data_IF_207041335756
#
_entry.id   IF_207041335756
#
_cell.length_a   1.000
_cell.length_b   1.000
_cell.length_c   1.000
_cell.angle_alpha   90.00
_cell.angle_beta   90.00
_cell.angle_gamma   90.00
#
_symmetry.space_group_name_H-M   'P 1'
#
loop_
_entity.id
_entity.type
_entity.pdbx_description
1 polymer ?
#
# COMPACT_ATOMS: atom_id res chain seq x y z
N UNK A 1 33.48 31.77 33.43
CA UNK A 1 33.84 32.27 32.10
C UNK A 1 32.79 32.47 30.59
N UNK A 2 31.53 32.96 30.66
CA UNK A 2 31.35 34.23 30.06
C UNK A 2 31.89 33.54 28.50
N UNK A 3 30.79 33.78 27.66
CA UNK A 3 30.49 34.70 27.00
C UNK A 3 29.06 33.86 26.03
N UNK A 4 28.25 35.10 25.90
CA UNK A 4 27.04 35.31 25.61
C UNK A 4 27.25 36.01 24.19
N UNK A 5 27.07 35.56 22.95
CA UNK A 5 26.83 36.55 21.80
C UNK A 5 24.88 36.71 21.00
N UNK A 6 24.32 37.56 21.32
CA UNK A 6 23.75 38.31 20.64
C UNK A 6 23.16 38.95 19.58
N UNK A 7 22.24 38.20 18.69
CA UNK A 7 22.47 39.03 16.77
C UNK A 7 21.05 39.18 16.68
N UNK A 8 20.63 40.37 16.73
CA UNK A 8 18.78 40.81 16.68
C UNK A 8 19.59 41.56 14.97
N UNK A 9 18.90 41.37 14.23
CA UNK A 9 18.32 42.33 12.49
C UNK A 9 16.76 42.28 12.20
N UNK A 10 16.15 42.59 12.75
CA UNK A 10 15.46 43.88 12.23
C UNK A 10 14.53 43.72 10.98
N UNK A 11 13.34 43.49 10.89
CA UNK A 11 12.10 44.08 10.00
C UNK A 11 12.11 44.92 9.07
N UNK A 12 11.73 44.41 7.98
CA UNK A 12 11.24 45.57 7.13
C UNK A 12 10.22 45.53 6.06
N UNK A 13 8.91 46.21 6.44
CA UNK A 13 8.33 46.70 5.70
C UNK A 13 8.04 46.94 4.71
N UNK A 14 7.62 46.76 3.51
CA UNK A 14 7.39 47.44 2.55
C UNK A 14 5.76 47.30 1.93
N UNK A 15 4.53 48.59 2.06
CA UNK A 15 3.47 48.12 1.44
C UNK A 15 3.30 49.13 0.59
N UNK A 16 3.19 48.68 -0.67
CA UNK A 16 2.69 49.75 -1.43
C UNK A 16 0.84 49.06 -2.13
N UNK A 17 -0.07 50.30 -1.76
CA UNK A 17 -1.50 50.16 -2.10
C UNK A 17 -1.37 51.37 -3.01
N UNK A 18 -2.19 51.04 -4.40
CA UNK A 18 -3.32 52.64 -5.18
C UNK A 18 -3.55 51.67 -6.34
N UNK A 19 -4.63 51.66 -6.55
CA UNK A 19 -6.20 52.49 -6.92
C UNK A 19 -6.53 52.58 -8.30
N UNK A 20 -8.11 52.41 -8.07
CA UNK A 20 -8.75 52.57 -8.75
C UNK A 20 -9.11 53.30 -10.53
N UNK A 21 -9.94 52.58 -10.95
CA UNK A 21 -10.84 53.90 -11.58
C UNK A 21 -11.78 52.64 -12.65
N UNK A 22 -13.25 52.11 -12.68
CA UNK A 22 -14.31 53.23 -12.68
C UNK A 22 -14.60 53.49 -14.59
N UNK A 23 -16.10 53.07 -14.96
CA UNK A 23 -16.76 53.59 -16.13
C UNK A 23 -17.15 52.70 -16.50
N UNK A 24 -18.62 52.64 -16.37
CA UNK A 24 -19.77 52.83 -16.30
C UNK A 24 -20.49 52.99 -17.79
N UNK A 25 -21.40 52.96 -18.03
CA UNK A 25 -22.58 53.86 -19.20
C UNK A 25 -23.26 51.98 -19.65
N UNK A 26 -24.50 52.07 -19.57
CA UNK A 26 -25.71 51.41 -19.84
C UNK A 26 -26.22 50.34 -21.08
N UNK A 27 -27.26 49.83 -20.83
CA UNK A 27 -28.40 49.36 -22.01
C UNK A 27 -28.50 50.13 -22.50
N UNK A 28 -29.45 49.47 -23.97
CA UNK A 28 -30.18 49.32 -23.70
C UNK A 28 -31.31 48.10 -25.03
N UNK A 29 -31.96 47.34 -24.53
CA UNK A 29 -33.32 46.70 -25.02
C UNK A 29 -33.23 47.17 -26.71
N UNK A 30 -33.57 45.45 -27.20
CA UNK A 30 -34.91 45.15 -28.08
C UNK A 30 -35.02 43.96 -28.98
N UNK A 31 -35.48 42.75 -28.81
CA UNK A 31 -36.72 42.32 -29.25
C UNK A 31 -36.63 41.91 -30.61
N UNK A 32 -35.67 40.48 -30.89
CA UNK A 32 -37.35 39.53 -31.80
C UNK A 32 -36.85 38.27 -32.13
N UNK A 33 -37.54 37.28 -32.00
CA UNK A 33 -37.26 36.09 -32.07
C UNK A 33 -37.18 35.20 -33.38
N UNK A 34 -36.74 34.06 -33.30
CA UNK A 34 -36.66 32.98 -33.97
C UNK A 34 -36.28 31.51 -33.28
N UNK A 35 -37.29 30.42 -33.56
CA UNK A 35 -37.28 29.55 -33.02
C UNK A 35 -36.35 28.76 -33.64
N UNK A 36 -35.16 27.91 -33.33
CA UNK A 36 -33.88 26.87 -34.07
C UNK A 36 -34.32 25.76 -33.05
N UNK A 37 -34.41 24.87 -33.27
CA UNK A 37 -34.49 23.38 -33.10
C UNK A 37 -33.42 23.03 -31.93
N UNK A 38 -33.58 22.66 -30.40
CA UNK A 38 -32.78 21.82 -29.83
C UNK A 38 -31.86 20.96 -30.54
N UNK A 39 -30.75 20.59 -30.91
CA UNK A 39 -29.92 19.74 -30.65
C UNK A 39 -28.96 19.50 -29.62
N UNK A 40 -29.32 18.63 -29.11
CA UNK A 40 -28.82 18.32 -27.94
C UNK A 40 -27.70 17.48 -28.58
N UNK A 41 -26.34 18.39 -27.37
CA UNK A 41 -25.17 17.77 -27.03
C UNK A 41 -24.86 16.93 -26.88
N UNK A 42 -24.20 15.73 -27.20
CA UNK A 42 -23.50 14.72 -26.42
C UNK A 42 -22.50 15.31 -25.81
N UNK A 43 -22.81 15.17 -24.27
CA UNK A 43 -21.19 15.10 -23.57
C UNK A 43 -20.63 13.98 -23.55
N UNK A 44 -19.16 14.73 -23.82
CA UNK A 44 -18.22 13.92 -24.13
C UNK A 44 -18.12 12.89 -23.06
N UNK A 45 -18.34 11.51 -23.13
CA UNK A 45 -18.25 10.55 -22.02
C UNK A 45 -16.55 10.52 -22.35
N UNK A 46 -15.83 10.63 -21.46
CA UNK A 46 -14.65 10.30 -20.78
C UNK A 46 -14.42 9.61 -21.07
N UNK A 47 -13.80 8.76 -22.10
CA UNK A 47 -12.63 7.08 -22.28
C UNK A 47 -12.02 6.84 -20.95
N UNK A 48 -12.46 6.23 -20.17
CA UNK A 48 -11.23 5.60 -19.43
C UNK A 48 -10.07 5.00 -20.31
N UNK A 49 -8.73 5.40 -19.56
CA UNK A 49 -7.72 5.27 -20.78
C UNK A 49 -7.19 3.48 -20.50
N UNK A 50 -7.88 2.65 -21.03
CA UNK A 50 -7.71 1.31 -20.91
C UNK A 50 -6.25 1.01 -21.13
N UNK A 51 -5.20 0.65 -20.44
CA UNK A 51 -4.18 0.81 -20.64
C UNK A 51 -3.72 -0.13 -21.95
N UNK A 52 -2.71 -0.16 -22.85
CA UNK A 52 -2.80 -1.39 -24.19
C UNK A 52 -3.15 -2.82 -23.15
N UNK A 53 -3.62 -3.94 -23.42
CA UNK A 53 -3.04 -5.16 -23.14
C UNK A 53 -2.49 -6.01 -23.93
N UNK A 54 -1.57 -5.67 -23.17
CA UNK A 54 -0.44 -6.34 -24.01
C UNK A 54 -0.48 -7.76 -24.60
N UNK A 55 -0.04 -8.42 -26.32
CA UNK A 55 -0.40 -9.36 -27.14
C UNK A 55 0.29 -10.36 -26.62
N UNK A 56 -0.29 -11.64 -26.48
CA UNK A 56 0.13 -13.21 -25.12
C UNK A 56 1.67 -13.21 -25.78
N UNK A 57 1.81 -12.94 -27.10
CA UNK A 57 3.43 -13.18 -27.82
C UNK A 57 4.44 -12.50 -27.37
N UNK A 58 3.76 -11.46 -26.59
CA UNK A 58 5.04 -10.55 -26.24
C UNK A 58 5.32 -10.20 -24.48
N UNK A 59 4.74 -11.45 -24.30
CA UNK A 59 4.84 -11.90 -22.69
C UNK A 59 5.46 -12.71 -22.68
N UNK A 60 5.86 -13.79 -23.42
CA UNK A 60 6.45 -14.77 -23.05
C UNK A 60 8.02 -14.53 -22.86
N UNK A 61 7.79 -15.93 -21.89
CA UNK A 61 9.99 -15.42 -21.17
C UNK A 61 10.72 -15.05 -22.09
N UNK A 62 10.73 -15.77 -23.39
CA UNK A 62 11.99 -15.69 -24.20
C UNK A 62 11.83 -14.19 -24.91
N UNK A 63 10.62 -13.10 -24.81
CA UNK A 63 10.42 -11.80 -25.18
C UNK A 63 10.91 -10.80 -23.65
N UNK A 64 10.62 -11.37 -22.74
CA UNK A 64 11.14 -10.42 -21.96
C UNK A 64 12.57 -10.27 -21.18
N UNK A 65 12.83 -8.74 -20.91
CA UNK A 65 14.11 -8.31 -20.56
C UNK A 65 13.81 -8.52 -18.74
N UNK A 66 15.04 -9.15 -18.58
CA UNK A 66 14.14 -9.40 -17.04
C UNK A 66 16.24 -9.31 -16.22
N UNK A 67 16.14 -9.19 -15.26
CA UNK A 67 17.64 -8.35 -14.47
C UNK A 67 18.84 -9.77 -14.83
N UNK A 68 17.89 -10.62 -14.88
CA UNK A 68 18.95 -12.18 -14.68
C UNK A 68 18.62 -12.52 -16.05
N UNK A 69 18.83 -12.82 -17.37
CA UNK A 69 18.84 -13.07 -18.62
C UNK A 69 17.96 -14.71 -18.47
N UNK A 70 16.63 -14.98 -18.57
CA UNK A 70 16.09 -16.27 -18.31
C UNK A 70 15.78 -17.03 -17.06
N UNK A 71 16.03 -15.89 -15.90
CA UNK A 71 15.32 -16.00 -14.40
C UNK A 71 14.19 -14.81 -14.35
N UNK A 72 13.29 -14.56 -13.97
CA UNK A 72 12.60 -13.76 -12.66
C UNK A 72 12.87 -13.51 -11.48
N UNK A 73 13.48 -12.75 -11.29
CA UNK A 73 14.08 -11.74 -10.20
C UNK A 73 13.23 -11.60 -9.31
N UNK A 74 12.65 -11.83 -7.93
CA UNK A 74 11.75 -11.85 -7.18
C UNK A 74 12.29 -10.67 -5.85
N UNK A 75 12.10 -9.58 -5.76
CA UNK A 75 12.39 -9.32 -3.97
C UNK A 75 10.87 -9.86 -2.93
N UNK A 76 11.78 -9.65 -1.81
CA UNK A 76 10.88 -9.29 -0.92
C UNK A 76 11.76 -9.11 0.16
N UNK A 77 11.10 -8.24 1.52
CA UNK A 77 11.40 -8.23 2.79
C UNK A 77 12.06 -9.51 3.71
N UNK A 78 12.68 -9.68 4.50
CA UNK A 78 13.32 -10.60 5.94
C UNK A 78 13.36 -9.72 6.95
N UNK A 79 12.71 -10.33 8.21
CA UNK A 79 11.81 -11.21 8.44
C UNK A 79 10.91 -11.13 6.70
N UNK A 80 10.00 -12.77 5.94
CA UNK A 80 9.28 -13.04 5.47
C UNK A 80 7.89 -12.97 6.45
N UNK A 81 7.22 -12.52 6.56
CA UNK A 81 6.07 -12.54 7.46
C UNK A 81 4.95 -13.41 6.99
N UNK A 82 4.46 -14.64 7.94
CA UNK A 82 3.42 -15.22 7.63
C UNK A 82 1.91 -14.33 7.57
N UNK A 83 1.11 -14.27 6.91
CA UNK A 83 0.35 -15.51 6.01
C UNK A 83 0.88 -15.27 4.84
N UNK A 84 1.80 -14.59 4.55
CA UNK A 84 2.14 -14.02 3.43
C UNK A 84 3.31 -15.09 2.97
N UNK A 85 4.22 -15.28 3.20
CA UNK A 85 5.13 -16.45 3.32
C UNK A 85 5.22 -17.52 4.99
N UNK A 86 5.22 -18.83 4.56
CA UNK A 86 5.49 -19.63 5.59
C UNK A 86 6.53 -20.72 5.19
N UNK A 87 6.73 -21.38 6.50
CA UNK A 87 7.62 -22.00 6.77
C UNK A 87 6.87 -23.39 7.33
N UNK A 88 6.82 -24.38 6.27
CA UNK A 88 5.67 -25.70 6.54
C UNK A 88 6.57 -26.71 7.67
N UNK A 89 7.66 -26.64 7.57
CA UNK A 89 8.51 -27.87 8.10
C UNK A 89 9.48 -27.03 9.51
N UNK A 90 9.03 -25.83 9.84
CA UNK A 90 9.63 -25.25 11.02
C UNK A 90 11.38 -24.78 10.61
N UNK A 91 11.71 -25.36 9.31
CA UNK A 91 13.00 -24.71 9.13
C UNK A 91 12.67 -23.59 7.26
N UNK A 92 13.30 -22.62 7.87
CA UNK A 92 13.80 -20.96 6.76
C UNK A 92 15.13 -21.61 5.90
N UNK A 93 15.05 -21.60 4.52
CA UNK A 93 16.28 -22.00 3.34
C UNK A 93 16.88 -20.51 4.12
N UNK A 94 18.19 -20.11 4.59
CA UNK A 94 18.65 -19.06 4.87
C UNK A 94 18.99 -18.09 3.55
N UNK A 95 19.03 -16.71 3.43
CA UNK A 95 18.92 -15.92 4.50
C UNK A 95 17.45 -15.34 5.14
N UNK A 96 16.47 -16.35 4.65
CA UNK A 96 15.14 -16.37 5.27
C UNK A 96 14.81 -16.20 6.80
N UNK A 97 14.23 -15.55 7.09
CA UNK A 97 13.91 -15.65 8.81
C UNK A 97 11.98 -15.55 8.75
N UNK A 98 11.84 -16.37 9.40
CA UNK A 98 10.34 -16.60 10.19
C UNK A 98 9.10 -16.90 9.26
N UNK A 99 9.64 -16.79 7.74
CA UNK A 99 8.63 -17.32 6.21
C UNK A 99 9.92 -17.72 5.62
N UNK A 100 9.68 -18.45 4.49
CA UNK A 100 10.84 -18.65 3.24
C UNK A 100 9.77 -18.77 2.21
N UNK A 101 9.75 -17.39 0.91
CA UNK A 101 9.23 -17.08 0.00
C UNK A 101 9.93 -18.34 -1.10
N UNK A 102 10.87 -18.93 -1.11
CA UNK A 102 11.76 -20.08 -2.06
C UNK A 102 10.45 -21.21 -2.06
N UNK A 103 9.74 -21.62 -1.18
CA UNK A 103 9.00 -22.65 -1.52
C UNK A 103 7.51 -22.67 -1.62
N UNK A 104 6.57 -21.71 -2.00
CA UNK A 104 5.46 -21.63 -2.89
C UNK A 104 4.57 -21.44 -1.85
N UNK A 105 4.44 -21.27 -0.92
CA UNK A 105 3.71 -21.07 0.74
C UNK A 105 3.99 -20.19 1.01
N UNK A 106 2.22 -19.62 1.46
CA UNK A 106 1.85 -18.54 2.01
C UNK A 106 1.22 -17.82 0.82
N UNK A 107 0.62 -16.41 0.62
CA UNK A 107 -0.11 -15.75 0.12
C UNK A 107 0.50 -15.12 -1.00
N UNK A 108 1.95 -14.33 -0.91
CA UNK A 108 2.26 -13.86 -2.23
C UNK A 108 3.69 -14.60 -2.44
N UNK A 109 4.05 -15.68 -1.65
CA UNK A 109 4.67 -16.43 -2.30
C UNK A 109 4.07 -17.68 -3.69
N UNK A 110 3.21 -18.28 -2.98
CA UNK A 110 2.15 -18.71 -4.07
C UNK A 110 1.72 -18.20 -5.34
N UNK A 111 1.64 -16.48 -5.33
CA UNK A 111 1.23 -15.62 -5.92
C UNK A 111 2.21 -15.41 -6.88
N UNK A 112 3.41 -15.24 -6.14
CA UNK A 112 4.21 -14.59 -7.10
C UNK A 112 4.86 -15.81 -8.52
N UNK A 113 4.71 -17.20 -7.79
CA UNK A 113 5.01 -18.61 -8.55
C UNK A 113 3.70 -18.51 -9.83
N UNK A 114 3.03 -17.99 -9.12
CA UNK A 114 1.28 -18.10 -10.20
C UNK A 114 1.65 -17.35 -11.25
N UNK A 115 2.03 -15.98 -10.70
CA UNK A 115 2.47 -15.06 -11.80
C UNK A 115 3.78 -15.21 -12.34
N UNK A 116 4.84 -15.97 -12.49
CA UNK A 116 6.10 -16.53 -12.67
C UNK A 116 5.54 -17.54 -14.12
N UNK A 117 4.55 -18.51 -13.40
CA UNK A 117 3.79 -19.54 -13.98
C UNK A 117 3.51 -19.12 -15.53
N UNK A 118 2.46 -17.47 -15.19
CA UNK A 118 1.82 -17.37 -16.53
C UNK A 118 2.76 -16.53 -17.24
N UNK A 119 3.73 -15.93 -16.57
CA UNK A 119 4.94 -15.56 -17.61
C UNK A 119 6.04 -16.63 -18.30
N UNK A 120 5.63 -17.55 -18.20
CA UNK A 120 6.36 -19.00 -18.58
C UNK A 120 7.41 -19.28 -17.80
N UNK A 121 7.68 -18.84 -16.74
CA UNK A 121 8.98 -19.28 -15.70
C UNK A 121 8.95 -20.57 -15.31
N UNK A 122 9.63 -21.22 -15.38
CA UNK A 122 9.39 -22.68 -14.12
C UNK A 122 9.88 -22.54 -13.16
N UNK A 123 9.09 -22.88 -11.55
CA UNK A 123 9.64 -22.97 -10.61
C UNK A 123 11.20 -22.13 -10.40
N UNK A 124 12.08 -23.07 -11.16
CA UNK A 124 13.27 -23.19 -11.09
C UNK A 124 14.11 -21.97 -11.76
N UNK A 125 13.35 -21.26 -12.36
CA UNK A 125 13.80 -20.44 -12.98
C UNK A 125 13.47 -18.67 -12.26
N UNK A 126 12.85 -19.23 -10.98
CA UNK A 126 12.49 -17.86 -10.13
C UNK A 126 13.25 -17.81 -9.29
N UNK A 127 14.29 -16.27 -9.05
CA UNK A 127 15.38 -16.43 -7.86
C UNK A 127 14.79 -15.14 -7.09
N UNK A 128 15.14 -15.32 -5.30
CA UNK A 128 14.46 -14.97 -4.51
C UNK A 128 15.44 -13.98 -3.81
N UNK A 129 15.18 -12.10 -3.88
CA UNK A 129 16.36 -11.69 -2.82
C UNK A 129 15.73 -10.92 -2.20
N UNK A 130 16.33 -10.33 -0.74
CA UNK A 130 16.01 -10.02 -0.13
C UNK A 130 16.37 -8.24 -0.45
N UNK A 131 14.79 -7.33 0.22
CA UNK A 131 14.65 -6.30 -0.62
C UNK A 131 13.99 -5.51 1.44
N UNK A 132 14.51 -4.51 1.87
CA UNK A 132 14.27 -4.23 2.74
C UNK A 132 12.59 -3.51 2.15
N UNK A 133 11.24 -3.41 2.82
CA UNK A 133 10.44 -2.60 2.36
C UNK A 133 10.22 -1.23 2.00
N UNK A 134 11.13 -0.54 2.57
CA UNK A 134 11.25 1.08 1.97
C UNK A 134 12.18 1.03 0.37
N UNK A 135 13.21 0.02 0.60
CA UNK A 135 13.77 0.22 -0.61
C UNK A 135 13.55 -0.18 -2.01
N UNK A 136 12.11 -1.13 -1.84
CA UNK A 136 11.28 -1.81 -2.78
C UNK A 136 10.64 -0.66 -3.77
N UNK A 137 10.24 0.46 -3.19
CA UNK A 137 9.73 2.15 -3.87
C UNK A 137 10.53 3.30 -3.97
N UNK A 138 12.15 3.07 -3.74
CA UNK A 138 12.70 4.00 -3.32
C UNK A 138 13.38 3.98 -4.68
N UNK A 139 13.20 5.38 -5.41
CA UNK A 139 13.62 5.50 -6.82
C UNK A 139 14.84 5.27 -6.88
N UNK A 140 15.06 5.05 -8.66
CA UNK A 140 16.13 4.29 -9.25
C UNK A 140 16.25 2.67 -9.27
N UNK A 141 17.50 2.62 -10.23
CA UNK A 141 17.27 1.11 -10.77
C UNK A 141 17.32 -0.42 -9.66
N UNK A 142 16.41 -1.05 -9.93
CA UNK A 142 16.07 -2.04 -9.03
C UNK A 142 16.66 -3.60 -9.14
N UNK A 143 17.52 -4.04 -8.16
CA UNK A 143 17.85 -5.57 -8.37
C UNK A 143 16.79 -6.69 -8.96
N UNK A 144 15.46 -6.40 -9.13
CA UNK A 144 14.72 -7.14 -8.99
C UNK A 144 13.89 -7.14 -10.40
N UNK A 145 13.30 -7.90 -10.36
CA UNK A 145 12.33 -7.52 -11.65
C UNK A 145 10.99 -7.12 -11.21
N UNK A 146 10.70 -7.93 -10.47
CA UNK A 146 9.27 -7.58 -9.42
C UNK A 146 9.63 -8.49 -8.05
N UNK A 147 8.58 -6.75 -6.91
CA UNK A 147 8.68 -7.23 -5.52
C UNK A 147 7.27 -7.32 -5.05
N UNK A 148 7.21 -8.32 -4.22
CA UNK A 148 6.18 -8.76 -3.43
C UNK A 148 6.28 -8.58 -2.24
N UNK A 149 5.59 -7.57 -1.12
CA UNK A 149 6.23 -7.41 -0.10
C UNK A 149 5.11 -6.29 0.91
N UNK A 150 3.56 -6.92 0.62
CA UNK A 150 2.33 -6.33 1.05
C UNK A 150 2.50 -4.64 0.93
N UNK A 151 2.65 -4.45 -0.38
CA UNK A 151 3.19 -2.77 -0.66
C UNK A 151 1.86 -2.44 -1.58
N UNK A 152 0.80 -1.72 -0.35
CA UNK A 152 -0.45 -1.01 -1.04
C UNK A 152 0.01 -0.04 -2.04
N UNK A 153 -0.74 0.05 -2.84
CA UNK A 153 -1.01 1.28 -3.90
C UNK A 153 -0.78 2.82 -3.08
N UNK A 154 0.02 3.76 -3.94
CA UNK A 154 -0.08 4.88 -3.31
C UNK A 154 0.29 5.93 -4.64
N UNK A 155 -0.18 6.60 -4.91
CA UNK A 155 -0.18 7.99 -5.94
C UNK A 155 1.29 8.10 -5.97
N UNK A 156 2.15 8.58 -4.69
CA UNK A 156 3.13 9.19 -4.30
C UNK A 156 4.39 7.84 -4.39
N UNK A 157 4.10 6.39 -4.27
CA UNK A 157 4.87 5.62 -4.86
C UNK A 157 5.05 5.30 -6.39
N UNK A 158 3.92 5.40 -7.12
CA UNK A 158 3.77 5.38 -8.19
C UNK A 158 4.66 6.78 -9.15
N UNK A 159 5.30 7.60 -8.40
CA UNK A 159 5.60 8.41 -8.87
C UNK A 159 7.61 7.98 -9.46
N UNK A 160 7.63 7.46 -8.51
CA UNK A 160 9.03 6.57 -8.10
C UNK A 160 9.49 5.47 -8.81
N UNK A 161 8.41 4.62 -8.54
CA UNK A 161 8.16 2.97 -9.34
C UNK A 161 6.81 2.60 -10.45
N UNK A 162 7.00 1.66 -10.80
CA UNK A 162 5.53 1.14 -11.54
C UNK A 162 4.90 0.52 -10.60
N UNK A 163 3.71 0.52 -10.27
CA UNK A 163 2.78 -0.74 -9.43
C UNK A 163 1.74 -1.13 -10.08
N UNK A 164 1.90 -2.74 -10.15
CA UNK A 164 0.90 -3.20 -10.91
C UNK A 164 -0.60 -3.19 -10.32
N UNK A 165 -1.55 -3.53 -11.16
CA UNK A 165 -2.71 -4.05 -10.99
C UNK A 165 -3.18 -4.44 -9.27
N UNK A 166 -4.09 -4.30 -8.47
CA UNK A 166 -4.19 -4.52 -7.07
C UNK A 166 -3.73 -6.27 -7.48
N UNK A 167 -3.69 -6.87 -6.45
CA UNK A 167 -3.92 -8.45 -6.64
C UNK A 167 -4.11 -8.75 -5.14
N UNK A 168 -4.80 -7.56 -4.21
CA UNK A 168 -5.26 -8.19 -2.86
C UNK A 168 -5.92 -6.78 -2.26
N UNK A 169 -6.81 -7.05 -2.07
CA UNK A 169 -7.69 -5.93 -1.32
C UNK A 169 -8.08 -5.98 0.25
N UNK A 170 -7.37 -5.00 0.92
CA UNK A 170 -7.23 -5.14 2.63
C UNK A 170 -7.91 -3.91 2.98
N UNK A 171 -7.91 -4.36 4.61
CA UNK A 171 -8.20 -2.98 5.42
C UNK A 171 -6.93 -3.15 6.38
N UNK A 172 -6.85 -1.65 7.15
CA UNK A 172 -5.93 -1.63 8.16
C UNK A 172 -6.32 -1.86 9.71
N UNK A 173 -5.94 -2.42 10.67
CA UNK A 173 -6.23 -2.89 11.51
C UNK A 173 -5.36 -2.70 12.80
N UNK A 174 -6.24 -2.55 14.29
CA UNK A 174 -5.63 -2.30 15.50
C UNK A 174 -5.50 -3.11 15.85
N UNK A 175 -4.36 -3.86 16.68
CA UNK A 175 -3.57 -5.24 17.46
C UNK A 175 -3.39 -4.47 18.97
N UNK A 176 -4.07 -4.78 19.79
CA UNK A 176 -3.79 -4.40 21.15
C UNK A 176 -3.61 -5.28 22.09
N UNK A 177 -3.32 -5.26 23.46
CA UNK A 177 -3.18 -5.86 24.79
C UNK A 177 -4.39 -6.18 25.14
N UNK A 178 -5.11 -6.98 25.30
CA UNK A 178 -6.10 -7.25 26.37
C UNK A 178 -6.65 -6.79 27.27
N UNK A 179 -5.47 -6.86 28.16
CA UNK A 179 -5.75 -6.00 29.13
C UNK A 179 -5.78 -4.32 29.07
N UNK A 180 -5.29 -3.98 27.88
CA UNK A 180 -5.14 -2.02 27.34
C UNK A 180 -6.83 -1.97 27.41
N UNK A 181 -7.20 -0.96 28.25
CA UNK A 181 -8.57 -0.43 27.80
C UNK A 181 -8.57 0.08 25.97
N UNK A 182 -8.05 0.50 25.21
CA UNK A 182 -7.64 0.48 23.78
C UNK A 182 -8.98 -1.00 23.66
N UNK A 183 -8.69 -2.26 24.08
CA UNK A 183 -9.14 -3.29 23.82
C UNK A 183 -10.92 -3.35 23.41
N UNK A 184 -11.39 -2.38 23.99
CA UNK A 184 -13.06 -2.21 24.16
C UNK A 184 -13.65 -0.90 23.41
N UNK A 185 -12.31 -0.59 22.58
CA UNK A 185 -12.75 1.00 22.26
C UNK A 185 -13.80 0.42 20.38
N UNK A 186 -14.34 1.31 19.76
CA UNK A 186 -15.54 0.62 19.05
C UNK A 186 -15.95 1.76 18.18
N UNK A 187 -15.34 2.95 18.42
CA UNK A 187 -15.23 4.35 17.37
C UNK A 187 -13.90 5.07 16.86
N UNK A 188 -13.71 5.70 16.16
CA UNK A 188 -12.72 6.55 15.87
C UNK A 188 -12.59 7.60 17.25
N UNK A 189 -13.26 7.83 17.64
CA UNK A 189 -13.50 8.65 18.79
C UNK A 189 -13.10 8.72 20.10
N UNK A 190 -12.95 6.92 20.24
CA UNK A 190 -12.57 6.33 21.45
C UNK A 190 -11.09 6.22 21.02
N UNK A 191 -10.72 6.37 20.06
CA UNK A 191 -9.49 5.89 20.08
C UNK A 191 -8.56 7.16 20.25
N UNK A 192 -8.49 8.25 20.09
CA UNK A 192 -7.80 9.43 20.18
C UNK A 192 -6.53 9.84 21.41
N UNK A 193 -7.57 9.20 22.29
CA UNK A 193 -6.70 9.67 23.59
C UNK A 193 -5.71 8.34 23.76
N UNK A 194 -5.39 7.55 22.66
CA UNK A 194 -3.90 6.19 22.90
C UNK A 194 -2.70 6.71 22.02
N UNK A 195 -1.93 6.08 22.68
CA UNK A 195 -0.62 5.91 21.77
C UNK A 195 -0.82 4.75 20.62
N UNK A 196 -0.38 5.41 19.41
CA UNK A 196 -0.24 4.18 18.06
C UNK A 196 0.92 4.24 17.88
N UNK A 197 1.57 3.20 17.26
CA UNK A 197 2.71 2.95 16.68
C UNK A 197 2.53 2.23 15.21
N UNK A 198 3.49 2.28 14.17
CA UNK A 198 3.44 1.46 13.10
C UNK A 198 4.77 1.89 12.52
N UNK A 199 5.38 1.21 11.53
CA UNK A 199 6.60 0.87 10.64
C UNK A 199 6.41 2.08 9.80
N UNK A 200 7.52 2.41 9.65
CA UNK A 200 7.70 3.70 8.46
C UNK A 200 7.37 3.64 7.88
N UNK A 201 6.87 4.30 6.47
CA UNK A 201 6.37 4.72 4.99
C UNK A 201 5.34 3.67 4.83
N UNK A 202 4.38 3.06 5.61
CA UNK A 202 3.68 2.09 5.68
C UNK A 202 2.44 3.26 5.74
N UNK A 203 0.80 2.29 4.66
CA UNK A 203 -0.37 3.09 4.79
C UNK A 203 -1.16 2.88 6.03
N UNK A 204 -0.37 1.74 6.85
CA UNK A 204 -0.68 1.69 8.84
C UNK A 204 -0.65 3.20 9.53
N UNK A 205 0.69 3.50 9.22
CA UNK A 205 1.42 5.03 9.49
C UNK A 205 0.22 6.09 9.07
N UNK A 206 -0.33 6.04 8.01
CA UNK A 206 -0.62 7.23 7.20
C UNK A 206 -2.63 7.28 8.22
N UNK A 207 -2.58 5.87 8.48
CA UNK A 207 -3.94 5.66 9.12
C UNK A 207 -3.87 6.37 10.10
N UNK A 208 -2.89 5.89 11.50
CA UNK A 208 -2.94 6.35 12.55
C UNK A 208 -2.73 7.99 12.44
N UNK A 209 -2.22 8.71 10.98
CA UNK A 209 -1.82 10.38 11.26
C UNK A 209 -3.60 10.64 10.34
N UNK A 210 -3.80 10.46 9.82
CA UNK A 210 -4.99 10.82 9.05
C UNK A 210 -6.38 10.38 9.24
N UNK A 211 -6.46 8.90 10.07
CA UNK A 211 -7.66 8.70 9.95
C UNK A 211 -8.25 8.68 11.66
N UNK A 212 -6.82 7.93 12.49
CA UNK A 212 -7.43 7.57 13.66
C UNK A 212 -7.01 9.31 13.95
N UNK A 213 -5.95 10.09 14.16
CA UNK A 213 -5.49 11.64 14.19
C UNK A 213 -5.18 11.52 15.53
N UNK A 214 -4.69 10.50 16.62
CA UNK A 214 -4.63 11.20 17.54
C UNK A 214 -3.96 12.28 18.57
N UNK A 215 -4.39 12.02 19.75
CA UNK A 215 -3.90 13.63 20.20
C UNK A 215 -2.17 13.59 20.46
N UNK A 216 -1.73 12.39 20.81
CA UNK A 216 -0.44 12.13 21.03
C UNK A 216 0.33 11.56 19.09
N UNK A 217 1.47 12.02 18.81
CA UNK A 217 2.17 12.10 17.65
C UNK A 217 2.22 9.65 17.69
N UNK A 218 2.32 9.73 16.18
CA UNK A 218 2.42 8.50 16.36
C UNK A 218 3.88 7.79 16.47
N UNK A 219 4.31 6.98 17.51
CA UNK A 219 5.51 6.26 17.50
C UNK A 219 5.96 5.52 16.25
N UNK A 220 6.84 6.03 15.39
CA UNK A 220 7.15 5.49 14.18
C UNK A 220 8.37 4.33 14.15
N UNK A 221 8.48 3.37 13.95
CA UNK A 221 9.51 2.16 14.28
C UNK A 221 10.19 2.14 12.72
N UNK A 222 11.32 1.49 13.21
CA UNK A 222 12.40 1.35 11.59
C UNK A 222 11.64 -0.09 10.69
N UNK A 223 10.75 -1.47 11.66
CA UNK A 223 9.94 -2.43 11.15
C UNK A 223 9.03 -2.84 11.86
N UNK A 224 8.22 -3.74 11.36
CA UNK A 224 6.99 -4.19 12.21
C UNK A 224 7.20 -5.17 13.85
N UNK A 225 8.63 -5.72 13.68
CA UNK A 225 9.21 -6.52 14.89
C UNK A 225 9.54 -5.18 15.78
N UNK A 226 9.82 -4.18 15.08
CA UNK A 226 10.40 -3.23 16.48
C UNK A 226 8.62 -2.22 17.04
N UNK A 227 7.84 -2.22 16.03
CA UNK A 227 6.82 -1.81 16.44
C UNK A 227 6.05 -2.44 17.22
N UNK A 228 5.85 -4.31 16.86
CA UNK A 228 5.35 -5.51 17.66
C UNK A 228 6.17 -5.47 19.10
N UNK A 229 7.64 -5.39 19.69
CA UNK A 229 8.20 -5.05 20.38
C UNK A 229 7.75 -4.22 21.40
N UNK A 230 7.58 -2.61 20.65
CA UNK A 230 7.00 -1.57 21.49
C UNK A 230 5.49 -1.97 21.83
N UNK A 231 5.02 -2.69 21.30
CA UNK A 231 3.65 -3.08 21.88
C UNK A 231 3.58 -3.85 23.58
N UNK A 232 4.55 -5.19 22.83
CA UNK A 232 4.52 -5.70 23.80
C UNK A 232 5.39 -5.27 25.53
N UNK A 233 6.43 -4.03 25.01
CA UNK A 233 6.97 -3.15 26.28
C UNK A 233 5.86 -2.35 26.71
N UNK A 234 4.42 -2.05 26.60
CA UNK A 234 3.92 -0.93 26.61
C UNK A 234 3.88 0.29 26.19
N UNK A 235 4.96 0.84 25.07
CA UNK A 235 4.99 2.13 24.71
C UNK A 235 4.44 2.51 23.96
N UNK A 236 3.58 2.04 22.78
CA UNK A 236 2.22 1.85 22.53
C UNK A 236 1.01 1.29 22.85
N UNK A 237 -0.25 1.68 22.83
CA UNK A 237 -1.68 1.16 23.33
C UNK A 237 -1.86 -0.01 22.12
N UNK A 238 -1.41 0.58 20.84
CA UNK A 238 -2.17 0.28 19.72
C UNK A 238 -1.36 -0.16 18.59
N UNK A 239 -0.88 -1.39 17.87
CA UNK A 239 -0.26 -1.08 17.15
C UNK A 239 -1.30 -1.59 15.69
N UNK A 240 -0.78 -0.18 14.66
CA UNK A 240 -1.76 -0.42 13.35
C UNK A 240 -1.20 -1.33 12.33
N UNK A 241 -1.37 -2.21 11.40
CA UNK A 241 -1.02 -2.75 11.00
C UNK A 241 -2.26 -3.62 9.79
N UNK A 242 -1.76 -4.39 8.50
CA UNK A 242 -2.77 -4.95 7.68
C UNK A 242 -3.52 -5.90 8.55
N UNK A 243 -4.53 -6.04 8.26
CA UNK A 243 -5.65 -7.16 8.88
C UNK A 243 -5.27 -8.54 8.86
N UNK A 244 -4.51 -8.84 7.51
CA UNK A 244 -3.91 -10.20 7.63
C UNK A 244 -2.59 -10.38 8.47
N UNK A 245 -1.48 -9.46 8.75
CA UNK A 245 -0.81 -9.22 9.94
C UNK A 245 -1.30 -9.46 10.77
N UNK A 246 -2.18 -8.35 11.06
CA UNK A 246 -2.89 -8.57 12.60
C UNK A 246 -3.23 -9.71 13.64
N UNK A 247 -3.74 -11.12 11.91
CA UNK A 247 -4.02 -12.04 12.54
C UNK A 247 -2.81 -12.85 13.26
N UNK A 248 -1.92 -12.49 12.55
CA UNK A 248 -0.53 -13.45 12.74
C UNK A 248 0.02 -12.79 13.84
N UNK A 249 0.04 -11.77 14.14
CA UNK A 249 0.58 -10.93 15.41
C UNK A 249 -0.15 -11.30 16.54
N UNK A 250 -1.77 -11.49 16.49
CA UNK A 250 -2.19 -12.05 17.79
C UNK A 250 -2.44 -13.53 18.19
N UNK A 251 -1.79 -14.16 16.94
CA UNK A 251 -2.08 -15.87 16.88
C UNK A 251 -0.47 -16.46 17.17
N UNK A 252 0.39 -15.62 17.08
CA UNK A 252 1.70 -16.20 17.25
C UNK A 252 2.80 -15.15 17.55
N UNK A 253 2.75 -13.95 17.56
CA UNK A 253 3.91 -12.96 17.79
C UNK A 253 3.25 -12.06 19.46
N UNK A 254 2.39 -11.67 19.47
CA UNK A 254 1.64 -11.02 21.22
C UNK A 254 1.02 -11.87 21.76
N UNK A 255 1.47 -12.72 22.95
CA UNK A 255 0.32 -13.04 23.95
C UNK A 255 -1.04 -12.33 24.56
N UNK A 256 -1.63 -13.01 24.61
CA UNK A 256 -2.55 -11.70 25.40
C UNK A 256 -3.29 -10.72 24.78
N UNK A 257 -3.28 -10.65 23.34
CA UNK A 257 -3.42 -9.61 22.43
C UNK A 257 -4.60 -10.12 21.59
N UNK A 258 -5.40 -9.14 21.37
CA UNK A 258 -6.63 -9.16 20.47
C UNK A 258 -6.64 -7.83 19.24
N UNK A 259 -7.35 -8.21 17.85
CA UNK A 259 -7.46 -6.72 17.19
C UNK A 259 -8.87 -6.56 17.54
N UNK A 260 -8.39 -4.91 17.75
CA UNK A 260 -9.29 -3.85 18.43
C UNK A 260 -10.34 -3.62 17.52
N UNK A 261 -10.15 -3.61 16.27
CA UNK A 261 -11.32 -3.78 14.88
C UNK A 261 -10.10 -3.25 13.86
N UNK A 262 -10.91 -3.07 12.71
CA UNK A 262 -10.80 -2.86 11.40
C UNK A 262 -11.11 -1.62 10.53
N UNK A 263 -10.56 -0.77 10.08
CA UNK A 263 -11.00 0.31 9.57
C UNK A 263 -11.92 0.09 7.96
N UNK A 264 -12.33 0.39 7.71
CA UNK A 264 -13.87 0.48 6.10
C UNK A 264 -12.82 1.72 5.78
N UNK A 265 -13.00 1.49 4.25
CA UNK A 265 -12.34 1.87 3.43
C UNK A 265 -13.39 3.39 3.58
N UNK A 266 -12.78 4.71 3.45
CA UNK A 266 -13.67 5.84 3.27
C UNK A 266 -14.69 5.52 2.35
N UNK A 267 -16.23 5.91 2.45
CA UNK A 267 -17.26 5.92 1.19
C UNK A 267 -16.59 7.05 0.29
N UNK A 268 -16.57 5.97 -1.07
CA UNK A 268 -16.00 6.61 -2.44
C UNK A 268 -14.83 6.93 -2.92
N UNK A 269 -13.94 6.02 -2.31
CA UNK A 269 -12.14 5.90 -2.64
C UNK A 269 -12.90 4.37 -2.60
N UNK A 270 -11.58 4.20 -3.75
CA UNK A 270 -11.05 2.69 -3.88
C UNK A 270 -10.38 1.92 -2.99
N UNK A 271 -10.63 0.95 -2.57
CA UNK A 271 -10.55 0.34 -1.41
C UNK A 271 -8.89 -0.29 -1.28
N UNK A 272 -7.79 0.35 -0.37
CA UNK A 272 -6.80 -0.27 -0.40
C UNK A 272 -6.64 -1.63 -0.84
N UNK A 273 -5.61 -1.68 -1.69
CA UNK A 273 -5.05 -2.73 -2.26
C UNK A 273 -3.39 -2.99 -2.35
N UNK A 274 -2.76 -4.48 -2.26
CA UNK A 274 -1.68 -4.63 -2.79
C UNK A 274 -1.16 -4.57 -4.59
N UNK A 275 0.06 -4.16 -4.72
CA UNK A 275 0.41 -4.13 -5.76
C UNK A 275 2.23 -4.70 -5.77
N UNK A 276 2.19 -5.20 -6.92
CA UNK A 276 3.34 -5.71 -7.48
C UNK A 276 4.34 -4.60 -7.57
N UNK A 277 5.57 -4.30 -7.43
CA UNK A 277 5.92 -2.95 -7.19
C UNK A 277 7.37 -3.64 -8.64
N UNK A 278 7.73 -2.64 -9.83
CA UNK A 278 8.93 -2.62 -10.59
C UNK A 278 9.31 -1.72 -10.70
N UNK A 279 10.72 -1.68 -11.59
CA UNK A 279 11.59 -0.39 -11.54
C UNK A 279 10.43 0.35 -12.44
N UNK A 280 10.76 1.71 -12.16
CA UNK A 280 9.83 3.01 -13.41
C UNK A 280 10.02 2.47 -14.95
N UNK A 281 8.67 3.12 -15.26
CA UNK A 281 8.94 2.11 -16.69
C UNK A 281 9.48 0.99 -17.05
N UNK A 282 9.09 -0.10 -16.39
CA UNK A 282 9.60 -1.33 -16.52
C UNK A 282 9.12 -1.79 -17.53
N UNK A 283 9.15 -2.89 -18.91
CA UNK A 283 8.97 -3.47 -20.04
C UNK A 283 7.82 -4.48 -19.32
N UNK A 284 8.14 -4.98 -17.93
CA UNK A 284 7.47 -6.03 -17.98
C UNK A 284 5.23 -5.64 -16.79
N UNK A 285 5.83 -4.72 -16.49
CA UNK A 285 4.71 -3.94 -15.98
C UNK A 285 3.21 -4.71 -16.87
N UNK A 286 3.29 -4.15 -17.92
CA UNK A 286 2.44 -4.91 -18.80
C UNK A 286 1.48 -5.84 -18.81
N UNK A 287 3.02 -6.48 -18.79
CA UNK A 287 3.12 -8.11 -18.53
C UNK A 287 2.34 -8.82 -17.43
N UNK A 288 2.94 -8.24 -16.63
CA UNK A 288 2.51 -8.72 -15.26
C UNK A 288 1.04 -8.15 -14.82
N UNK A 289 0.81 -7.28 -15.37
CA UNK A 289 -0.68 -6.66 -15.04
C UNK A 289 -1.78 -8.25 -15.74
N UNK A 290 -1.36 -8.30 -16.79
CA UNK A 290 -1.63 -9.72 -18.15
C UNK A 290 -1.96 -10.92 -17.13
N UNK A 291 -0.65 -11.07 -16.55
CA UNK A 291 -0.91 -12.15 -15.38
C UNK A 291 -1.35 -12.03 -14.40
N UNK A 292 -1.99 -11.28 -13.76
CA UNK A 292 -2.81 -10.60 -12.30
C UNK A 292 -4.12 -10.55 -13.33
N UNK A 293 -4.38 -10.27 -13.99
CA UNK A 293 -5.72 -10.19 -14.59
C UNK A 293 -6.20 -11.76 -15.20
N UNK A 294 -5.25 -12.91 -15.90
CA UNK A 294 -5.57 -13.73 -16.19
C UNK A 294 -5.60 -15.05 -14.62
N UNK A 295 -4.73 -14.54 -13.87
CA UNK A 295 -5.05 -15.62 -12.14
C UNK A 295 -6.13 -15.00 -11.49
N UNK A 296 -7.01 -13.61 -12.00
CA UNK A 296 -8.27 -13.26 -11.65
C UNK A 296 -9.35 -13.99 -12.37
N UNK A 297 -8.98 -14.08 -13.87
CA UNK A 297 -10.27 -14.77 -14.34
C UNK A 297 -10.26 -16.11 -14.45
N UNK A 298 -9.10 -16.90 -14.19
CA UNK A 298 -9.23 -18.52 -13.84
C UNK A 298 -9.44 -18.97 -12.78
N UNK A 299 -9.74 -17.95 -11.37
CA UNK A 299 -9.81 -18.18 -10.45
C UNK A 299 -8.58 -18.76 -9.30
N UNK A 300 -7.54 -18.77 -10.10
CA UNK A 300 -6.31 -19.09 -8.92
C UNK A 300 -6.01 -18.30 -8.17
N UNK A 301 -5.88 -16.78 -8.37
CA UNK A 301 -5.89 -15.87 -7.20
C UNK A 301 -7.10 -16.02 -6.16
N UNK A 302 -8.12 -16.02 -6.59
CA UNK A 302 -9.38 -16.56 -6.03
C UNK A 302 -8.71 -17.80 -4.60
N UNK A 303 -8.35 -18.78 -5.29
CA UNK A 303 -7.91 -20.13 -4.66
C UNK A 303 -6.89 -20.37 -3.42
N UNK A 304 -5.81 -19.21 -4.42
CA UNK A 304 -4.62 -18.59 -2.92
C UNK A 304 -4.75 -17.85 -2.20
N UNK A 305 -6.08 -16.73 -2.60
CA UNK A 305 -6.28 -16.17 -1.52
C UNK A 305 -7.01 -17.05 -0.73
N UNK A 306 -8.04 -17.48 -0.65
CA UNK A 306 -8.66 -18.62 -0.23
C UNK A 306 -8.09 -19.83 1.13
N UNK A 307 -7.14 -20.18 0.40
CA UNK A 307 -6.00 -21.34 1.28
C UNK A 307 -4.98 -20.46 2.27
N UNK A 308 -4.82 -19.30 1.89
CA UNK A 308 -3.95 -18.66 3.14
C UNK A 308 -4.41 -17.41 3.93
N UNK A 309 -5.58 -16.64 3.46
CA UNK A 309 -5.98 -15.95 3.73
C UNK A 309 -7.46 -15.51 4.02
N UNK A 310 -8.50 -16.89 3.89
CA UNK A 310 -9.56 -17.01 4.32
C UNK A 310 -10.47 -17.08 5.64
N UNK A 311 -9.50 -17.41 6.45
CA UNK A 311 -9.46 -17.08 7.84
C UNK A 311 -9.77 -15.80 8.48
N UNK A 312 -8.77 -14.87 8.12
CA UNK A 312 -8.20 -13.78 8.13
C UNK A 312 -9.08 -12.11 7.76
N UNK A 313 -10.38 -12.30 6.84
CA UNK A 313 -11.16 -11.02 6.61
C UNK A 313 -12.13 -10.75 7.58
N UNK A 314 -12.07 -11.23 8.66
CA UNK A 314 -13.36 -10.69 9.60
C UNK A 314 -12.37 -10.07 11.15
N UNK A 315 -13.08 -9.06 11.10
CA UNK A 315 -12.63 -8.53 12.79
C UNK A 315 -13.57 -7.21 12.56
N UNK A 316 -14.14 -6.52 14.11
CA UNK A 316 -14.95 -5.88 14.33
C UNK A 316 -14.34 -4.40 13.77
N UNK A 317 -15.58 -3.36 12.77
CA UNK A 317 -15.25 -2.49 12.10
C UNK A 317 -15.65 -1.19 13.21
N UNK A 318 -14.53 -0.57 13.19
CA UNK A 318 -14.27 0.55 13.96
C UNK A 318 -15.56 1.76 13.15
N UNK A 319 -16.28 2.36 14.22
CA UNK A 319 -16.87 3.41 13.59
C UNK A 319 -16.41 4.95 13.39
N UNK A 320 -17.26 5.53 12.30
CA UNK A 320 -16.62 6.88 12.36
C UNK A 320 -16.37 7.69 13.99
#
# INVERSE_FOLDING_TARGET
MRSALKSTVVLLIALMAAACSNGGGASPSASAGATASAAIAASPSTAESVAPSASPNACAKDTLTTVTAGKLTVGTDNPAYPPYFQIPDGTATKPWELGDPTNGQGFESAFAYAVADKLGFAKTDVAWIVVPFDNSFAPGAKKFDIDVNQVSYKPERAQAVDLSDGYYTLNQSIVALKANKIASAKTIADLKAYKFGAQTGTTSLDTINNVIAPTAAAKVYSSNDDAIAGLKAKQIDGLVVDLPTAFYVTAAQVDNSVIVGQFAPPTGTDAEHFSVVLAKSSPLTACVNAAIAALKSDGTLDSITKEWLADKASAPVIQP
#
